data_IF_499928556180
#
_entry.id   IF_499928556180
#
_cell.length_a   1.000
_cell.length_b   1.000
_cell.length_c   1.000
_cell.angle_alpha   90.00
_cell.angle_beta   90.00
_cell.angle_gamma   90.00
#
_symmetry.space_group_name_H-M   'P 1'
#
loop_
_entity.id
_entity.type
_entity.pdbx_description
1 polymer ?
#
# COMPACT_ATOMS: atom_id res chain seq x y z
N UNK A 1 9.97 -8.27 27.39
CA UNK A 1 9.99 -7.10 25.95
C UNK A 1 8.89 -7.69 25.37
N UNK A 2 8.71 -6.21 24.68
CA UNK A 2 7.24 -6.35 23.94
C UNK A 2 7.57 -6.70 22.53
N UNK A 3 6.52 -7.70 21.83
CA UNK A 3 6.89 -8.11 20.78
C UNK A 3 5.68 -7.10 19.53
N UNK A 4 5.17 -5.91 20.00
CA UNK A 4 4.68 -4.97 19.22
C UNK A 4 5.49 -4.46 18.74
N UNK A 5 4.57 -3.58 17.12
CA UNK A 5 5.33 -2.51 16.15
C UNK A 5 4.14 -2.10 16.02
N UNK A 6 4.62 -0.99 14.77
CA UNK A 6 3.61 -0.46 14.05
C UNK A 6 3.80 -0.56 12.51
N UNK A 7 2.68 -0.07 12.20
CA UNK A 7 2.12 0.06 10.80
C UNK A 7 1.16 0.97 10.17
N UNK A 8 1.26 1.18 9.68
CA UNK A 8 0.48 2.19 8.91
C UNK A 8 -0.58 1.97 7.81
N UNK A 9 -1.86 2.19 8.09
CA UNK A 9 -2.78 1.47 7.44
C UNK A 9 -2.99 2.75 5.93
N UNK A 10 -2.83 2.12 4.82
CA UNK A 10 -2.55 2.57 3.03
C UNK A 10 -3.84 2.52 3.10
N UNK A 11 -4.01 3.99 2.23
CA UNK A 11 -5.48 4.32 1.40
C UNK A 11 -4.86 4.23 -0.32
N UNK A 12 -4.99 3.49 -0.89
CA UNK A 12 -4.55 3.73 -2.38
C UNK A 12 -5.63 4.42 -3.01
N UNK A 13 -5.26 4.71 -4.23
CA UNK A 13 -6.69 5.51 -4.80
C UNK A 13 -6.02 6.31 -6.24
N UNK A 14 -7.21 6.01 -7.47
CA UNK A 14 -6.92 6.77 -8.83
C UNK A 14 -6.70 8.57 -8.64
N UNK A 15 -5.47 8.72 -8.69
CA UNK A 15 -5.56 10.50 -8.42
C UNK A 15 -5.63 11.27 -9.99
N UNK A 16 -5.53 10.08 -11.27
CA UNK A 16 -5.65 10.70 -12.77
C UNK A 16 -5.71 9.54 -13.23
N UNK A 17 -6.10 10.30 -14.78
CA UNK A 17 -6.01 9.25 -15.99
C UNK A 17 -6.01 9.84 -17.38
N UNK A 18 -4.73 9.70 -17.36
CA UNK A 18 -3.87 10.77 -18.63
C UNK A 18 -4.34 10.45 -20.13
N UNK A 19 -4.70 9.24 -20.04
CA UNK A 19 -4.92 8.47 -21.50
C UNK A 19 -6.34 7.78 -21.04
N UNK A 20 -6.64 6.28 -21.55
CA UNK A 20 -7.92 5.37 -21.25
C UNK A 20 -7.85 4.09 -20.92
N UNK A 21 -8.40 4.21 -19.50
CA UNK A 21 -8.34 3.32 -18.74
C UNK A 21 -9.26 2.28 -19.20
N UNK A 22 -9.07 1.13 -19.57
CA UNK A 22 -9.97 0.03 -20.15
C UNK A 22 -11.00 -0.82 -19.14
N UNK A 23 -10.41 -0.68 -17.60
CA UNK A 23 -10.78 -1.67 -16.44
C UNK A 23 -12.34 -0.58 -16.16
N UNK A 24 -12.75 0.71 -16.70
CA UNK A 24 -13.84 1.18 -16.26
C UNK A 24 -13.90 1.42 -14.33
N UNK A 25 -12.26 2.15 -14.30
CA UNK A 25 -11.95 2.67 -12.93
C UNK A 25 -12.65 4.59 -13.32
N UNK A 26 -12.67 5.12 -12.20
CA UNK A 26 -12.98 6.73 -12.28
C UNK A 26 -11.89 6.85 -10.78
N UNK A 27 -11.65 7.86 -11.17
CA UNK A 27 -10.86 9.21 -10.17
C UNK A 27 -11.63 8.81 -8.95
N UNK A 28 -10.64 8.45 -7.75
CA UNK A 28 -11.00 8.05 -6.47
C UNK A 28 -11.35 6.72 -6.43
N UNK A 29 -11.59 5.45 -6.97
CA UNK A 29 -11.81 4.82 -7.11
C UNK A 29 -10.74 3.76 -6.45
N UNK A 30 -9.84 3.03 -5.42
CA UNK A 30 -9.07 2.27 -5.09
C UNK A 30 -9.44 1.15 -4.21
N UNK A 31 -8.45 1.10 -2.99
CA UNK A 31 -8.59 0.13 -2.06
C UNK A 31 -7.67 0.54 -0.61
N UNK A 32 -8.11 -0.07 0.30
CA UNK A 32 -7.69 0.02 1.39
C UNK A 32 -6.20 -1.23 2.21
N UNK A 33 -5.19 -0.97 2.43
CA UNK A 33 -4.17 -1.87 3.01
C UNK A 33 -4.23 -1.96 4.70
N UNK A 34 -4.77 -2.68 5.08
CA UNK A 34 -4.44 -2.62 7.03
C UNK A 34 -3.65 -4.33 7.42
N UNK A 35 -2.89 -4.07 7.54
CA UNK A 35 -1.75 -5.24 8.36
C UNK A 35 -1.85 -5.90 6.78
N UNK A 36 -1.42 -6.82 6.85
CA UNK A 36 -1.13 -7.56 5.07
C UNK A 36 -2.08 -7.87 4.98
N UNK A 37 -3.47 -6.64 4.39
CA UNK A 37 -4.27 -7.60 4.11
C UNK A 37 -5.62 -5.94 2.75
N UNK A 38 -5.89 -6.88 2.06
CA UNK A 38 -6.45 -5.88 0.89
C UNK A 38 -7.63 -5.75 1.44
N UNK A 39 -8.33 -4.85 1.21
CA UNK A 39 -9.85 -4.31 1.49
C UNK A 39 -10.60 -3.29 0.31
N UNK A 40 -11.17 -3.98 -0.28
CA UNK A 40 -12.09 -3.29 -1.70
C UNK A 40 -13.15 -2.61 -0.57
N UNK A 41 -14.11 -1.66 -1.37
CA UNK A 41 -15.09 -1.35 -1.10
C UNK A 41 -15.94 -2.64 -1.87
N UNK A 42 -17.85 -2.91 -1.02
CA UNK A 42 -18.28 -3.80 -1.41
C UNK A 42 -19.16 -3.38 -2.84
N UNK A 43 -18.61 -4.46 -3.56
CA UNK A 43 -19.59 -4.89 -4.99
C UNK A 43 -18.44 -4.55 -5.67
N UNK A 44 -16.92 -4.06 -5.18
CA UNK A 44 -15.99 -3.37 -6.28
C UNK A 44 -14.74 -4.08 -6.37
N UNK A 45 -14.59 -3.56 -7.81
CA UNK A 45 -12.89 -4.67 -8.05
C UNK A 45 -12.30 -3.59 -8.84
N UNK A 46 -10.79 -4.28 -8.72
CA UNK A 46 -9.50 -2.99 -8.88
C UNK A 46 -8.63 -3.84 -9.93
N UNK A 47 -7.97 -3.30 -11.08
CA UNK A 47 -6.97 -3.55 -11.96
C UNK A 47 -6.11 -4.18 -11.28
N UNK A 48 -5.57 -5.50 -11.86
CA UNK A 48 -4.92 -6.30 -11.24
C UNK A 48 -3.44 -5.77 -12.06
N UNK A 49 -3.15 -5.01 -12.66
CA UNK A 49 -2.18 -4.56 -13.08
C UNK A 49 -1.27 -3.31 -12.43
N UNK A 50 -3.12 -2.40 -12.38
CA UNK A 50 -2.61 -1.17 -11.51
C UNK A 50 -2.46 -1.76 -10.16
N UNK A 51 -2.57 -2.93 -9.54
CA UNK A 51 -2.45 -3.07 -8.66
C UNK A 51 -1.01 -3.49 -8.10
N UNK A 52 -0.33 -4.41 -9.40
CA UNK A 52 1.03 -5.13 -9.12
C UNK A 52 1.77 -4.19 -9.34
N UNK A 53 1.65 -2.60 -9.74
CA UNK A 53 2.50 -1.91 -10.08
C UNK A 53 2.74 -0.71 -8.55
N UNK A 54 1.91 -0.74 -7.80
CA UNK A 54 1.55 -0.51 -6.13
C UNK A 54 2.38 -1.46 -5.64
N UNK A 55 2.44 -2.99 -5.58
CA UNK A 55 2.27 -3.37 -4.75
C UNK A 55 4.45 -3.54 -4.18
N UNK A 56 5.03 -2.89 -4.94
CA UNK A 56 6.67 -2.86 -4.44
C UNK A 56 6.73 -2.08 -3.04
N UNK A 57 5.87 -0.62 -3.71
CA UNK A 57 5.66 0.33 -2.41
C UNK A 57 4.95 0.15 -1.48
N UNK A 58 4.26 -0.41 -1.24
CA UNK A 58 3.48 -0.79 -0.15
C UNK A 58 3.73 -1.37 1.17
N UNK A 59 4.45 -2.32 1.49
CA UNK A 59 5.33 -2.89 2.04
C UNK A 59 6.17 -1.89 2.98
N UNK A 60 6.71 -1.11 2.26
CA UNK A 60 7.69 0.21 2.48
C UNK A 60 6.80 0.81 3.24
N UNK A 61 6.00 1.89 2.58
CA UNK A 61 4.78 2.61 2.79
C UNK A 61 4.11 2.62 4.23
N UNK A 62 3.92 1.22 4.69
CA UNK A 62 3.13 0.68 5.82
C UNK A 62 4.41 0.85 6.94
N UNK A 63 5.69 1.21 6.79
CA UNK A 63 6.71 1.39 7.64
C UNK A 63 6.91 2.75 8.01
N UNK A 64 7.34 3.35 9.11
CA UNK A 64 7.86 4.82 9.48
C UNK A 64 9.22 4.36 8.45
N UNK A 65 9.32 5.73 7.87
CA UNK A 65 10.54 5.55 7.54
C UNK A 65 11.21 7.28 7.37
N UNK A 66 12.75 7.59 7.63
CA UNK A 66 13.46 8.27 7.59
C UNK A 66 12.96 9.28 6.84
N UNK A 67 13.21 10.55 7.86
CA UNK A 67 12.32 11.59 6.74
C UNK A 67 13.23 11.87 5.38
N UNK A 68 14.72 11.30 5.11
CA UNK A 68 15.16 11.88 3.55
C UNK A 68 15.23 10.78 3.10
N UNK A 69 14.47 9.82 3.22
CA UNK A 69 13.63 8.39 2.84
C UNK A 69 13.48 8.84 1.62
N UNK A 70 13.46 8.25 0.15
CA UNK A 70 12.60 9.03 -0.98
C UNK A 70 11.11 7.73 -0.81
N UNK A 71 11.10 7.07 0.12
CA UNK A 71 9.28 6.34 0.40
C UNK A 71 8.84 7.65 1.45
N UNK A 72 9.55 8.17 1.84
CA UNK A 72 8.63 9.61 2.32
C UNK A 72 7.99 10.17 1.42
N UNK A 73 8.59 10.61 0.34
CA UNK A 73 7.72 11.71 -0.47
C UNK A 73 6.99 10.77 -1.85
N UNK A 74 7.58 9.56 -1.83
CA UNK A 74 7.16 8.77 -3.66
C UNK A 74 6.07 8.07 -3.08
N UNK A 75 4.96 8.91 -3.75
CA UNK A 75 3.79 8.10 -3.15
C UNK A 75 2.80 8.21 -4.77
N UNK A 76 3.31 8.12 -5.37
CA UNK A 76 2.69 8.06 -7.36
C UNK A 76 3.15 6.98 -7.77
N UNK A 77 2.26 6.18 -8.44
CA UNK A 77 2.43 5.09 -9.54
C UNK A 77 1.44 5.23 -10.61
N UNK A 78 1.90 4.90 -12.01
CA UNK A 78 1.33 4.75 -12.65
C UNK A 78 1.46 3.32 -13.33
N UNK A 79 -0.36 3.54 -14.04
CA UNK A 79 -0.10 1.70 -14.63
C UNK A 79 1.18 1.37 -15.44
N UNK A 80 1.52 0.26 -15.48
CA UNK A 80 2.15 -0.49 -16.66
C UNK A 80 1.69 -0.41 -18.12
N UNK A 81 0.88 -0.06 -18.13
CA UNK A 81 -0.12 0.36 -19.70
C UNK A 81 0.17 1.84 -20.01
N UNK A 82 1.11 2.16 -21.07
CA UNK A 82 1.32 3.51 -21.24
C UNK A 82 0.52 4.21 -21.95
N UNK A 83 -1.04 3.99 -22.31
CA UNK A 83 -1.98 4.13 -23.21
C UNK A 83 -2.90 4.65 -22.01
N UNK A 84 -2.85 3.59 -20.84
CA UNK A 84 -4.31 3.61 -19.67
C UNK A 84 -3.58 5.02 -19.00
N UNK A 85 -2.54 5.36 -18.08
CA UNK A 85 -2.36 6.62 -18.29
C UNK A 85 -2.84 6.74 -16.54
N UNK A 86 -3.39 5.74 -15.79
CA UNK A 86 -4.06 5.68 -14.46
C UNK A 86 -2.92 5.47 -13.40
N UNK A 87 -2.89 7.51 -12.78
CA UNK A 87 -1.99 7.49 -11.67
C UNK A 87 -2.84 7.40 -10.30
N UNK A 88 -1.82 6.57 -9.27
CA UNK A 88 -2.56 6.07 -8.41
C UNK A 88 -1.46 6.59 -7.13
N UNK A 89 -2.21 7.27 -5.99
CA UNK A 89 -1.85 8.06 -5.13
C UNK A 89 -2.24 7.11 -3.97
N UNK A 90 -1.10 6.67 -3.40
CA UNK A 90 -0.60 5.71 -1.72
C UNK A 90 -0.20 6.92 -0.72
N UNK A 91 -1.75 6.93 -0.06
CA UNK A 91 -1.52 7.43 1.58
C UNK A 91 -1.89 7.11 3.04
N UNK A 92 -0.33 7.88 3.35
CA UNK A 92 -0.78 7.10 5.00
C UNK A 92 -1.78 7.23 5.69
N UNK A 93 -2.50 6.82 5.88
CA UNK A 93 -3.62 6.72 6.87
C UNK A 93 -3.59 6.51 8.92
N UNK A 94 -4.68 5.58 9.42
CA UNK A 94 -3.98 5.60 10.78
C UNK A 94 -2.96 4.82 11.05
N UNK A 95 -2.05 4.74 12.01
CA UNK A 95 -1.30 3.86 12.44
C UNK A 95 -1.58 2.93 13.47
N UNK A 96 -1.62 1.73 13.43
CA UNK A 96 -1.53 0.99 13.51
C UNK A 96 -0.67 -0.16 14.72
N UNK A 97 -0.98 -0.63 15.87
CA UNK A 97 -0.04 -0.85 16.65
C UNK A 97 -0.25 -2.29 16.93
N UNK A 98 0.55 -3.46 15.87
CA UNK A 98 0.33 -5.10 15.34
C UNK A 98 1.20 -5.55 16.95
N UNK A 99 1.16 -6.80 16.80
CA UNK A 99 2.19 -7.84 17.62
C UNK A 99 2.26 -9.00 17.15
N UNK A 100 3.77 -9.37 17.02
CA UNK A 100 4.33 -10.22 15.90
C UNK A 100 3.62 -11.22 16.08
N UNK A 101 3.50 -11.75 17.02
CA UNK A 101 2.92 -13.34 17.63
C UNK A 101 1.41 -13.24 17.07
N UNK A 102 0.44 -12.25 16.56
CA UNK A 102 -0.61 -12.25 15.78
C UNK A 102 -0.68 -11.89 14.23
N UNK A 103 0.71 -11.72 14.07
CA UNK A 103 0.95 -11.80 12.27
C UNK A 103 1.52 -12.58 11.56
N UNK A 104 2.62 -13.45 12.69
CA UNK A 104 3.64 -13.95 12.25
C UNK A 104 3.63 -15.68 12.99
N UNK A 105 3.71 -16.89 12.32
CA UNK A 105 3.97 -18.13 13.16
C UNK A 105 5.20 -17.92 12.98
N UNK A 106 5.88 -17.20 12.77
CA UNK A 106 7.56 -17.52 13.07
C UNK A 106 7.96 -16.95 14.11
N UNK A 107 8.42 -17.29 15.14
CA UNK A 107 9.09 -16.38 16.77
C UNK A 107 10.32 -15.79 16.42
N UNK A 108 9.92 -14.58 17.27
CA UNK A 108 11.09 -13.39 17.51
C UNK A 108 12.36 -14.48 17.82
N UNK A 109 13.58 -14.19 16.77
CA UNK A 109 14.47 -14.46 17.49
C UNK A 109 15.71 -13.68 18.56
N UNK A 110 16.09 -14.21 19.48
CA UNK A 110 16.74 -13.15 20.07
C UNK A 110 17.94 -12.55 19.95
N UNK A 111 18.36 -11.36 20.11
CA UNK A 111 19.67 -10.90 19.36
C UNK A 111 19.78 -11.09 17.59
N UNK A 112 18.65 -11.24 17.01
CA UNK A 112 18.73 -10.84 15.59
C UNK A 112 18.91 -9.72 15.29
N UNK A 113 19.34 -9.72 13.82
CA UNK A 113 19.64 -8.20 13.34
C UNK A 113 18.29 -7.65 13.08
N UNK A 114 18.14 -6.33 13.38
CA UNK A 114 17.50 -5.82 13.24
C UNK A 114 17.41 -4.98 11.78
#
# INVERSE_FOLDING_TARGET
MSDEFELYDLKISIEAIQGTCTCDHAIGDGFEMKGGKIHLPAGKSFCLYALQAAIPLLPAKQRPTHPNDWMSTDARIVCPDPLCGVVLLIERAAKRTLRHGDVSAVPLVPNAPS
#
